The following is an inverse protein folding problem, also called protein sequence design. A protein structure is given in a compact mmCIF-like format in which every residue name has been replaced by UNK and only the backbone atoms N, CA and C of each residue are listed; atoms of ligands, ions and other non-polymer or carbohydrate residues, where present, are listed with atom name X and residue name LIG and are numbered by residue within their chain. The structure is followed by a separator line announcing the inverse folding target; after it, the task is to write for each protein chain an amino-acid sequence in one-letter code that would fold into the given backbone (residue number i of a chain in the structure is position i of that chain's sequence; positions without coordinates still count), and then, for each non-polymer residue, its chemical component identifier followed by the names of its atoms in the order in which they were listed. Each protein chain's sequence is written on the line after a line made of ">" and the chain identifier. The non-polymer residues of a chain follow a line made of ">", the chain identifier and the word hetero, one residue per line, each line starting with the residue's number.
data_IF_704519969963
#
_entry.id   IF_704519969963
#
_cell.length_a   1.000
_cell.length_b   1.000
_cell.length_c   1.000
_cell.angle_alpha   90.00
_cell.angle_beta   90.00
_cell.angle_gamma   90.00
#
_symmetry.space_group_name_H-M   'P 1'
#
loop_
_entity.id
_entity.type
_entity.pdbx_description
1 polymer ?
#
# COMPACT_ATOMS: atom_id res chain seq x y z
N UNK A 1 -0.09 -11.72 -8.93
CA UNK A 1 1.02 -10.93 -8.72
C UNK A 1 0.96 -11.05 -7.34
N UNK A 2 2.35 -11.25 -6.46
CA UNK A 2 2.08 -11.14 -4.69
C UNK A 2 2.59 -9.77 -4.83
N UNK A 3 2.14 -9.36 -3.17
CA UNK A 3 1.81 -7.47 -2.71
C UNK A 3 3.49 -7.13 -3.16
N UNK A 4 4.45 -8.05 -2.72
CA UNK A 4 5.65 -7.06 -2.71
C UNK A 4 6.13 -6.94 -4.10
N UNK A 5 5.62 -7.69 -5.00
CA UNK A 5 5.98 -7.33 -6.78
C UNK A 5 5.28 -6.12 -6.95
N UNK A 6 4.28 -5.84 -6.71
CA UNK A 6 3.19 -4.61 -6.87
C UNK A 6 4.01 -3.26 -5.90
N UNK A 7 4.31 -4.00 -4.62
CA UNK A 7 4.81 -2.19 -3.83
C UNK A 7 6.41 -2.43 -4.59
N UNK A 8 6.76 -2.67 -5.03
CA UNK A 8 8.39 -2.97 -5.73
C UNK A 8 8.10 -2.25 -7.42
N UNK A 9 7.46 -2.27 -8.06
CA UNK A 9 7.18 -1.58 -9.36
C UNK A 9 6.92 -0.15 -8.91
N UNK A 10 5.79 -0.24 -7.57
CA UNK A 10 4.91 1.38 -7.44
C UNK A 10 6.17 2.15 -6.91
N UNK A 11 7.38 1.59 -6.14
CA UNK A 11 8.39 2.56 -5.60
C UNK A 11 9.08 2.85 -6.71
N UNK A 12 9.46 2.24 -7.45
CA UNK A 12 10.63 1.93 -8.89
C UNK A 12 9.71 3.10 -10.10
N UNK A 13 8.80 3.27 -10.05
CA UNK A 13 8.17 4.00 -10.97
C UNK A 13 7.26 5.19 -10.25
N UNK A 14 7.02 5.66 -8.98
CA UNK A 14 6.44 6.94 -8.56
C UNK A 14 7.92 7.87 -8.81
N UNK A 15 6.84 9.43 -9.05
CA UNK A 15 5.83 9.49 -9.13
C UNK A 15 4.88 9.49 -10.54
N UNK A 16 3.39 8.96 -10.29
CA UNK A 16 3.05 8.47 -11.39
C UNK A 16 1.71 9.63 -11.56
N UNK A 17 1.68 9.99 -12.90
CA UNK A 17 0.62 10.87 -13.36
C UNK A 17 -0.89 9.77 -13.17
N UNK A 18 -1.94 10.59 -12.95
CA UNK A 18 -3.38 9.81 -12.34
C UNK A 18 -3.55 8.46 -13.84
N UNK A 19 -3.30 8.78 -15.17
CA UNK A 19 -3.48 7.52 -16.05
C UNK A 19 -2.73 7.03 -15.27
N UNK A 20 -1.59 6.81 -15.44
CA UNK A 20 -0.40 5.76 -14.74
C UNK A 20 -0.73 5.10 -13.89
N UNK A 21 -1.44 5.94 -12.47
CA UNK A 21 -1.79 5.34 -11.64
C UNK A 21 -3.10 4.05 -11.82
N UNK A 22 -4.24 4.62 -12.90
CA UNK A 22 -4.82 4.11 -13.21
C UNK A 22 -4.69 2.45 -13.38
N UNK A 23 -3.78 2.53 -14.43
CA UNK A 23 -3.00 1.53 -15.59
C UNK A 23 -2.77 1.16 -14.54
N UNK A 24 -1.53 1.22 -13.45
CA UNK A 24 -1.19 0.43 -12.63
C UNK A 24 -1.83 -0.10 -11.61
N UNK A 25 -3.04 -0.25 -10.88
CA UNK A 25 -4.09 -0.48 -10.66
C UNK A 25 -5.01 -1.46 -11.32
N UNK A 26 -5.32 -1.15 -12.34
CA UNK A 26 -5.66 -1.82 -13.17
C UNK A 26 -5.28 -3.42 -13.51
N UNK A 27 -4.55 -2.87 -13.49
CA UNK A 27 -3.24 -4.33 -13.89
C UNK A 27 -2.76 -5.80 -12.48
N UNK A 28 -3.36 -4.87 -11.59
CA UNK A 28 -3.39 -5.51 -10.43
C UNK A 28 -4.74 -6.79 -10.11
N UNK A 29 -4.58 -7.90 -9.84
CA UNK A 29 -5.94 -8.49 -9.06
C UNK A 29 -6.38 -7.52 -8.10
N UNK A 30 -8.00 -7.95 -8.33
CA UNK A 30 -8.76 -7.18 -6.85
C UNK A 30 -7.96 -7.21 -5.54
N UNK A 31 -7.83 -8.58 -5.17
CA UNK A 31 -7.37 -8.66 -3.69
C UNK A 31 -6.09 -7.59 -3.73
N UNK A 32 -5.13 -7.82 -4.56
CA UNK A 32 -3.49 -6.96 -4.75
C UNK A 32 -4.09 -5.32 -4.47
N UNK A 33 -4.76 -5.01 -5.53
CA UNK A 33 -5.47 -3.55 -5.64
C UNK A 33 -5.53 -2.90 -4.03
N UNK A 34 -6.61 -4.05 -3.15
CA UNK A 34 -6.91 -3.73 -1.72
C UNK A 34 -5.48 -3.66 -0.58
N UNK A 35 -5.35 -4.97 -0.95
CA UNK A 35 -3.74 -5.01 0.06
C UNK A 35 -2.61 -4.06 -0.45
N UNK A 36 -2.48 -3.02 -1.56
CA UNK A 36 -1.57 -1.77 -2.34
C UNK A 36 -2.01 -0.59 -1.68
N UNK A 37 -3.76 -0.17 -1.40
CA UNK A 37 -4.18 0.73 -0.79
C UNK A 37 -3.79 0.46 0.58
N UNK A 38 -4.66 -0.80 1.32
CA UNK A 38 -4.34 -1.17 3.09
C UNK A 38 -2.93 -0.59 3.47
N UNK A 39 -1.56 -1.11 2.59
CA UNK A 39 -0.48 -1.06 2.63
C UNK A 39 -0.05 0.55 2.72
N UNK A 40 -0.57 1.59 2.11
CA UNK A 40 -0.40 2.81 1.73
C UNK A 40 -0.81 3.25 3.18
N UNK A 41 -1.93 2.86 3.88
CA UNK A 41 -2.66 3.88 4.90
C UNK A 41 -2.09 3.65 6.15
N UNK A 42 -2.17 1.85 6.28
CA UNK A 42 -0.92 1.73 7.74
C UNK A 42 0.44 1.59 7.33
N UNK A 43 0.89 2.09 7.00
CA UNK A 43 2.17 2.49 5.83
C UNK A 43 2.51 3.85 6.43
N UNK A 44 1.12 5.06 5.97
CA UNK A 44 1.24 5.80 6.77
C UNK A 44 1.23 6.69 8.01
N UNK A 45 0.41 5.83 8.55
CA UNK A 45 0.12 5.62 10.01
C UNK A 45 1.11 5.56 11.06
N UNK A 46 2.31 4.26 10.28
CA UNK A 46 3.47 3.81 11.02
C UNK A 46 4.71 4.18 10.46
N UNK A 47 4.93 5.94 9.52
CA UNK A 47 5.89 6.26 8.96
C UNK A 47 7.51 6.56 9.99
N UNK A 48 7.11 6.62 10.94
CA UNK A 48 8.33 6.74 12.08
C UNK A 48 8.16 5.45 13.34
N UNK A 49 7.20 4.60 13.12
CA UNK A 49 7.30 2.95 13.75
C UNK A 49 8.50 2.00 12.85
N UNK A 50 9.12 1.53 14.09
CA UNK A 50 9.68 0.22 13.70
C UNK A 50 9.01 -1.29 13.87
N UNK A 51 7.72 -1.06 14.26
CA UNK A 51 7.32 -2.13 14.79
C UNK A 51 5.59 -1.64 14.80
N UNK A 52 4.80 -2.57 14.69
CA UNK A 52 3.27 -2.16 14.53
C UNK A 52 2.81 -1.59 16.51
N UNK A 53 2.09 -0.95 15.90
CA UNK A 53 1.43 -0.38 17.46
C UNK A 53 0.41 -1.55 17.90
N UNK A 54 -0.25 -1.77 19.43
CA UNK A 54 -0.74 -2.89 19.57
C UNK A 54 -2.47 -3.10 19.25
N UNK A 55 -2.62 -1.50 18.72
CA UNK A 55 -4.37 -1.65 17.95
C UNK A 55 -4.02 -1.64 16.49
N UNK A 56 -3.19 -2.21 15.58
CA UNK A 56 -3.07 -1.88 14.59
C UNK A 56 -3.93 -3.15 13.81
N UNK A 57 -4.85 -2.59 13.00
CA UNK A 57 -5.47 -3.51 11.65
C UNK A 57 -4.49 -4.02 10.76
N UNK A 58 -4.56 -5.06 10.71
CA UNK A 58 -3.40 -5.41 9.62
C UNK A 58 -4.55 -6.67 8.48
N UNK A 59 -5.56 -5.61 7.79
CA UNK A 59 -6.32 -6.07 7.47
C UNK A 59 -6.48 -5.48 5.80
N UNK A 60 -6.82 -5.55 5.04
CA UNK A 60 -7.62 -4.82 3.81
C UNK A 60 -8.72 -4.23 4.28
N UNK A 61 -10.06 -4.88 5.49
CA UNK A 61 -10.77 -4.12 5.43
C UNK A 61 -10.60 -2.70 6.14
N UNK A 62 -9.18 -2.59 6.19
CA UNK A 62 -8.83 -0.79 7.10
C UNK A 62 -9.63 -0.20 5.80
N UNK A 63 -9.64 -0.69 4.71
CA UNK A 63 -10.26 0.24 3.53
C UNK A 63 -11.20 0.01 3.44
N UNK A 64 -12.06 -0.97 3.41
CA UNK A 64 -13.93 -0.63 3.22
C UNK A 64 -14.80 0.09 3.03
N UNK A 65 -14.52 1.26 3.74
CA UNK A 65 -15.38 2.08 3.22
C UNK A 65 -14.47 3.26 2.19
N UNK A 66 -13.40 2.56 1.02
CA UNK A 66 -12.85 3.11 -0.24
C UNK A 66 -13.10 2.19 -0.87
N UNK A 67 -14.16 2.95 -2.09
CA UNK A 67 -14.70 2.17 -3.07
C UNK A 67 -13.66 1.63 -4.17
N UNK A 68 -13.20 0.95 -5.25
CA UNK A 68 -12.20 0.40 -5.47
C UNK A 68 -12.15 1.43 -6.86
N UNK A 69 -12.88 2.48 -7.44
CA UNK A 69 -12.96 3.50 -8.57
C UNK A 69 -11.87 4.56 -8.03
N UNK A 70 -11.56 4.85 -6.55
CA UNK A 70 -11.08 6.04 -5.74
C UNK A 70 -9.64 5.24 -5.74
N UNK A 71 -9.18 3.85 -5.50
CA UNK A 71 -7.60 3.60 -5.84
C UNK A 71 -6.57 4.45 -6.55
N UNK A 72 -7.06 4.39 -7.55
CA UNK A 72 -5.34 5.08 -8.64
C UNK A 72 -5.62 6.52 -8.02
N UNK A 73 -6.80 7.65 -7.75
CA UNK A 73 -6.90 8.47 -7.29
C UNK A 73 -5.46 8.55 -6.00
N UNK A 74 -6.10 7.94 -5.25
CA UNK A 74 -5.63 7.86 -3.77
C UNK A 74 -3.57 7.59 -4.34
N UNK A 75 -3.39 6.71 -5.09
CA UNK A 75 -2.04 6.50 -5.65
C UNK A 75 -1.23 7.32 -5.92
N UNK A 76 -2.07 8.68 -6.57
CA UNK A 76 -1.74 9.95 -7.14
C UNK A 76 -1.66 10.80 -6.32
N UNK A 77 -2.35 10.98 -5.47
CA UNK A 77 -2.32 11.96 -4.52
C UNK A 77 -2.04 11.67 -3.52
N UNK A 78 -1.27 10.43 -3.24
CA UNK A 78 -0.20 10.30 -2.14
C UNK A 78 1.74 10.22 -2.77
N UNK A 79 1.66 10.29 -3.77
CA UNK A 79 2.68 10.29 -4.47
C UNK A 79 4.18 10.73 -3.94
N UNK A 80 4.07 11.86 -3.24
CA UNK A 80 4.83 12.94 -2.43
C UNK A 80 5.52 11.76 -1.50
N UNK A 81 4.62 10.95 -0.83
CA UNK A 81 5.09 10.28 0.30
C UNK A 81 4.80 8.73 0.28
N UNK A 82 4.63 8.52 -0.93
CA UNK A 82 4.36 7.30 -1.44
C UNK A 82 5.50 6.17 -1.06
N UNK A 83 6.61 6.45 -1.51
CA UNK A 83 7.63 5.31 -1.09
C UNK A 83 7.73 5.42 0.27
N UNK A 84 7.53 6.26 0.76
CA UNK A 84 8.46 6.36 2.39
C UNK A 84 6.64 5.69 3.11
N UNK A 85 5.75 5.78 2.51
CA UNK A 85 4.49 4.60 3.02
C UNK A 85 4.93 3.36 2.88
N UNK A 86 5.20 3.22 1.77
CA UNK A 86 5.55 1.59 1.51
C UNK A 86 7.14 0.73 1.96
N UNK A 87 8.01 1.64 2.44
CA UNK A 87 9.08 1.26 3.11
C UNK A 87 8.77 1.46 4.41
N UNK A 88 7.68 2.14 4.66
CA UNK A 88 7.48 1.80 6.29
C UNK A 88 6.63 0.49 6.85
N UNK A 89 5.92 0.27 6.02
CA UNK A 89 4.95 -1.05 5.93
C UNK A 89 6.02 -2.55 5.99
N UNK A 90 7.01 -2.48 4.84
CA UNK A 90 7.79 -3.11 4.58
C UNK A 90 8.63 -3.84 6.01
N UNK A 91 9.11 -2.14 6.76
CA UNK A 91 10.41 -2.18 7.88
C UNK A 91 9.45 -2.84 8.82
N UNK A 92 8.14 -2.27 9.28
CA UNK A 92 6.89 -3.36 10.25
C UNK A 92 6.99 -4.33 10.30
N UNK A 93 6.58 -4.78 8.75
CA UNK A 93 6.64 -6.28 8.46
C UNK A 93 7.30 -7.24 8.94
N UNK A 94 9.30 -6.98 8.42
CA UNK A 94 10.03 -7.41 8.61
C UNK A 94 10.30 -7.47 10.37
N UNK A 95 10.16 -6.20 10.83
CA UNK A 95 10.36 -6.41 11.95
C UNK A 95 9.61 -7.04 13.34
N UNK A 96 7.96 -7.83 13.02
CA UNK A 96 7.18 -8.04 13.41
C UNK A 96 7.46 -9.92 12.49
N UNK A 97 7.93 -9.92 11.59
CA UNK A 97 7.37 -11.74 11.26
C UNK A 97 6.29 -11.51 10.03
N UNK A 98 5.80 -10.60 9.96
CA UNK A 98 4.30 -10.56 9.49
C UNK A 98 4.81 -10.86 8.09
N UNK A 99 4.00 -11.47 7.20
CA UNK A 99 3.87 -11.17 5.77
C UNK A 99 3.10 -10.61 4.89
N UNK A 100 3.52 -9.31 3.97
CA UNK A 100 2.69 -8.78 3.76
C UNK A 100 1.40 -9.65 2.47
N UNK A 101 1.62 -10.55 2.00
CA UNK A 101 0.78 -11.29 1.24
C UNK A 101 -0.75 -11.68 1.71
N UNK A 102 -0.35 -11.82 2.96
CA UNK A 102 -1.44 -12.17 4.33
C UNK A 102 -2.83 -11.26 4.30
N UNK A 103 -2.10 -9.89 4.15
CA UNK A 103 -3.26 -8.73 4.11
C UNK A 103 -4.39 -9.03 3.50
#
# INVERSE_FOLDING_TARGET
>A
MPIYNAINTLKSTAPLTLQQASVFMEQLPPKVQMQIIAAIYIGRDHLHSNTWSEDVMLSTDYIDHIPPKDYAQIVYDKNSALVNYLDSIERCAANTGFNLNDL
#
